data_IF_484740856771
#
_entry.id   IF_484740856771
#
_cell.length_a   1.000
_cell.length_b   1.000
_cell.length_c   1.000
_cell.angle_alpha   90.00
_cell.angle_beta   90.00
_cell.angle_gamma   90.00
#
_symmetry.space_group_name_H-M   'P 1'
#
loop_
_entity.id
_entity.type
_entity.pdbx_description
1 polymer ?
#
# COMPACT_ATOMS: atom_id res chain seq x y z
N UNK A 1 2.57 -23.06 -24.90
CA UNK A 1 2.53 -21.59 -24.82
C UNK A 1 1.87 -21.57 -23.58
N UNK A 2 1.36 -21.84 -22.90
CA UNK A 2 0.35 -21.43 -21.77
C UNK A 2 1.67 -21.98 -20.14
N UNK A 3 1.79 -22.95 -20.56
CA UNK A 3 2.88 -23.57 -19.40
C UNK A 3 4.18 -22.01 -18.97
N UNK A 4 4.84 -22.42 -20.75
CA UNK A 4 6.00 -21.21 -20.33
C UNK A 4 5.63 -19.78 -19.85
N UNK A 5 4.46 -19.47 -20.37
CA UNK A 5 4.64 -17.91 -20.04
C UNK A 5 4.13 -17.60 -18.61
N UNK A 6 3.43 -18.81 -17.79
CA UNK A 6 3.24 -18.91 -16.22
C UNK A 6 4.66 -19.16 -15.44
N UNK A 7 5.25 -20.29 -16.30
CA UNK A 7 6.87 -20.24 -15.42
C UNK A 7 7.83 -18.71 -15.85
N UNK A 8 7.73 -18.49 -17.00
CA UNK A 8 8.30 -16.79 -17.02
C UNK A 8 8.04 -15.50 -15.77
N UNK A 9 6.91 -15.65 -15.70
CA UNK A 9 5.97 -14.80 -15.03
C UNK A 9 6.33 -15.24 -13.38
N UNK A 10 6.14 -16.52 -13.17
CA UNK A 10 6.51 -16.44 -11.37
C UNK A 10 8.08 -16.37 -11.06
N UNK A 11 8.83 -16.62 -12.23
CA UNK A 11 10.11 -15.90 -11.89
C UNK A 11 10.51 -14.63 -11.79
N UNK A 12 9.65 -13.62 -13.03
CA UNK A 12 9.85 -12.20 -13.22
C UNK A 12 9.33 -11.49 -11.88
N UNK A 13 7.86 -12.02 -11.43
CA UNK A 13 7.26 -11.28 -10.68
C UNK A 13 7.91 -11.22 -9.01
N UNK A 14 8.55 -11.83 -8.74
CA UNK A 14 9.60 -11.43 -7.32
C UNK A 14 10.75 -10.10 -7.58
N UNK A 15 10.60 -10.45 -8.84
CA UNK A 15 12.22 -8.95 -9.45
C UNK A 15 11.28 -8.02 -8.96
N UNK A 16 10.10 -7.89 -9.85
CA UNK A 16 9.53 -6.54 -9.52
C UNK A 16 9.88 -5.81 -8.17
N UNK A 17 9.15 -6.45 -6.81
CA UNK A 17 9.64 -5.81 -5.53
C UNK A 17 11.29 -5.25 -5.35
N UNK A 18 11.81 -5.67 -6.06
CA UNK A 18 13.60 -4.85 -5.87
C UNK A 18 13.48 -3.84 -6.93
N UNK A 19 12.97 -3.83 -7.94
CA UNK A 19 12.60 -2.82 -9.25
C UNK A 19 12.28 -1.66 -8.16
N UNK A 20 10.51 -1.99 -7.61
CA UNK A 20 10.15 -0.98 -6.75
C UNK A 20 10.49 -0.34 -5.90
N UNK A 21 11.46 -1.29 -4.85
CA UNK A 21 12.17 -0.43 -3.70
C UNK A 21 13.53 0.33 -3.75
N UNK A 22 14.10 0.07 -5.51
CA UNK A 22 14.73 0.91 -6.24
C UNK A 22 14.35 2.43 -6.53
N UNK A 23 13.24 2.34 -7.07
CA UNK A 23 12.18 3.32 -7.66
C UNK A 23 12.03 4.05 -6.22
N UNK A 24 11.67 4.07 -5.60
CA UNK A 24 10.98 4.03 -4.11
C UNK A 24 11.49 4.95 -3.91
N UNK A 25 13.27 5.53 -3.90
CA UNK A 25 14.31 5.45 -2.68
C UNK A 25 14.81 6.29 -4.16
N UNK A 26 15.20 6.20 -5.03
CA UNK A 26 15.55 7.13 -6.43
C UNK A 26 15.56 8.38 -6.37
N UNK A 27 14.61 9.39 -5.93
CA UNK A 27 14.30 10.73 -5.96
C UNK A 27 15.33 11.39 -4.37
N UNK A 28 15.24 10.73 -3.33
CA UNK A 28 16.18 10.70 -2.26
C UNK A 28 17.78 10.01 -2.51
N UNK A 29 18.23 10.37 -3.17
CA UNK A 29 19.29 9.96 -3.36
C UNK A 29 20.40 11.48 -2.98
N UNK A 30 21.30 11.24 -1.59
CA UNK A 30 22.49 12.42 -1.75
C UNK A 30 22.88 12.67 -3.03
N UNK A 31 23.09 14.19 -2.56
CA UNK A 31 23.34 15.31 -3.67
C UNK A 31 25.08 14.56 -3.60
N UNK A 32 25.68 14.46 -5.20
CA UNK A 32 26.59 14.41 -5.79
C UNK A 32 27.17 12.84 -5.46
N UNK A 33 26.01 11.69 -5.74
CA UNK A 33 25.67 10.56 -6.00
C UNK A 33 26.16 10.13 -7.48
N UNK A 34 27.39 9.60 -8.08
CA UNK A 34 27.08 9.44 -9.43
C UNK A 34 25.71 8.83 -10.40
N UNK A 35 25.16 7.65 -9.44
CA UNK A 35 23.79 7.43 -10.40
C UNK A 35 22.79 8.13 -10.28
N UNK A 36 22.82 9.46 -9.29
CA UNK A 36 21.52 10.18 -9.30
C UNK A 36 20.93 10.37 -10.85
N UNK A 37 22.13 11.04 -11.71
CA UNK A 37 21.73 10.95 -12.93
C UNK A 37 21.32 9.89 -14.03
N UNK A 38 21.19 8.91 -13.89
CA UNK A 38 20.44 7.50 -14.27
C UNK A 38 19.27 7.26 -13.60
N UNK A 39 19.31 7.10 -12.30
CA UNK A 39 18.48 6.82 -11.53
C UNK A 39 17.15 8.07 -11.12
N UNK A 40 17.55 9.26 -12.13
CA UNK A 40 16.54 10.46 -11.61
C UNK A 40 15.95 10.64 -13.33
N UNK A 41 15.78 9.57 -14.23
CA UNK A 41 15.74 9.36 -15.20
C UNK A 41 14.19 9.04 -15.34
N UNK A 42 13.55 9.86 -15.31
CA UNK A 42 11.69 9.69 -15.44
C UNK A 42 11.59 8.62 -16.47
N UNK A 43 11.98 8.65 -17.74
CA UNK A 43 11.43 7.75 -18.92
C UNK A 43 12.03 6.23 -18.75
N UNK A 44 12.89 6.35 -18.04
CA UNK A 44 13.50 4.97 -17.54
C UNK A 44 12.53 4.41 -16.51
N UNK A 45 11.99 5.22 -15.57
CA UNK A 45 11.07 4.71 -14.82
C UNK A 45 9.62 4.60 -14.86
N UNK A 46 9.23 5.24 -16.17
CA UNK A 46 8.04 4.67 -17.00
C UNK A 46 8.01 3.81 -17.43
N UNK A 47 8.97 3.58 -18.08
CA UNK A 47 8.70 1.98 -18.73
C UNK A 47 9.17 0.64 -17.65
N UNK A 48 10.15 1.30 -16.45
CA UNK A 48 9.80 0.28 -15.65
C UNK A 48 8.44 0.40 -14.78
N UNK A 49 7.93 1.12 -14.95
CA UNK A 49 6.60 0.71 -14.34
C UNK A 49 5.39 0.07 -14.85
N UNK A 50 5.52 0.41 -16.49
CA UNK A 50 4.76 0.13 -17.06
C UNK A 50 5.27 -1.49 -17.88
N UNK A 51 6.27 -1.78 -17.42
CA UNK A 51 6.49 -3.41 -17.47
C UNK A 51 5.75 -3.88 -16.02
N UNK A 52 6.32 -3.44 -14.92
CA UNK A 52 5.64 -3.79 -13.82
C UNK A 52 4.17 -4.31 -14.27
N UNK A 53 3.56 -3.22 -14.27
CA UNK A 53 2.07 -3.29 -14.72
C UNK A 53 1.50 -4.28 -15.68
N UNK A 54 1.92 -4.03 -16.71
CA UNK A 54 1.89 -5.17 -17.60
C UNK A 54 2.08 -6.80 -17.31
N UNK A 55 3.14 -7.22 -16.54
CA UNK A 55 3.59 -8.18 -15.65
C UNK A 55 2.41 -8.70 -14.73
N UNK A 56 1.48 -7.57 -13.84
CA UNK A 56 0.92 -8.17 -13.41
C UNK A 56 -0.67 -8.44 -14.00
N UNK A 57 -0.82 -7.58 -14.75
CA UNK A 57 -2.02 -7.19 -15.89
C UNK A 57 -2.11 -8.97 -16.38
N UNK A 58 -0.57 -9.70 -16.71
CA UNK A 58 -0.54 -10.41 -17.55
C UNK A 58 -1.05 -11.87 -16.87
N UNK A 59 -0.11 -11.65 -15.32
CA UNK A 59 -0.32 -12.64 -14.22
C UNK A 59 -1.67 -12.83 -13.76
N UNK A 60 -2.61 -11.65 -13.98
CA UNK A 60 -4.20 -12.36 -13.42
C UNK A 60 -4.52 -13.40 -13.91
N UNK A 61 -4.27 -13.97 -15.53
CA UNK A 61 -4.52 -14.43 -16.02
C UNK A 61 -4.22 -16.35 -15.48
N UNK A 62 -3.19 -16.31 -14.84
CA UNK A 62 -2.47 -17.27 -14.48
C UNK A 62 -2.83 -17.94 -12.66
N UNK A 63 -2.33 -16.32 -12.25
CA UNK A 63 -2.28 -16.17 -10.74
C UNK A 63 -3.87 -16.07 -9.95
N UNK A 64 -4.69 -15.80 -10.22
CA UNK A 64 -5.57 -15.31 -9.81
C UNK A 64 -6.67 -16.22 -9.16
N UNK A 65 -7.22 -16.58 -8.29
CA UNK A 65 -8.00 -17.46 -7.61
C UNK A 65 -9.41 -17.21 -7.89
N UNK A 66 -9.45 -17.66 -8.92
CA UNK A 66 -11.27 -17.51 -9.23
C UNK A 66 -12.51 -17.42 -7.81
N UNK A 67 -12.10 -18.08 -6.86
CA UNK A 67 -12.76 -18.35 -5.99
C UNK A 67 -13.50 -16.93 -5.34
N UNK A 68 -12.14 -16.17 -5.91
CA UNK A 68 -12.75 -14.38 -5.31
C UNK A 68 -13.15 -13.56 -6.05
N UNK A 69 -14.04 -14.58 -7.43
CA UNK A 69 -14.40 -13.51 -8.28
C UNK A 69 -15.34 -12.29 -8.28
N UNK A 70 -16.20 -12.89 -7.23
CA UNK A 70 -17.47 -12.03 -6.96
C UNK A 70 -17.06 -11.17 -5.77
N UNK A 71 -15.98 -10.87 -4.95
CA UNK A 71 -15.68 -10.09 -4.23
C UNK A 71 -14.76 -8.79 -5.13
N UNK A 72 -14.13 -9.40 -6.32
CA UNK A 72 -13.46 -8.40 -7.39
C UNK A 72 -14.38 -7.79 -8.56
N UNK A 73 -15.37 -7.46 -8.11
CA UNK A 73 -16.05 -6.65 -8.87
C UNK A 73 -16.04 -5.28 -8.84
N UNK A 74 -15.72 -4.80 -7.58
CA UNK A 74 -15.19 -4.02 -6.96
C UNK A 74 -13.51 -2.99 -7.38
N UNK A 75 -12.69 -3.82 -7.34
CA UNK A 75 -11.56 -3.61 -8.02
C UNK A 75 -11.89 -2.99 -9.73
N UNK A 76 -12.80 -3.88 -10.14
CA UNK A 76 -12.71 -4.11 -11.75
C UNK A 76 -13.39 -2.98 -12.09
N UNK A 77 -14.44 -1.83 -11.33
CA UNK A 77 -15.36 -1.03 -10.81
C UNK A 77 -13.92 0.33 -11.19
N UNK A 78 -13.20 -0.03 -10.30
CA UNK A 78 -12.46 1.12 -10.05
C UNK A 78 -11.07 1.19 -11.04
N UNK A 79 -10.85 0.09 -11.27
CA UNK A 79 -10.10 0.54 -12.73
C UNK A 79 -10.50 0.69 -13.96
N UNK A 80 -11.59 0.37 -14.05
CA UNK A 80 -12.54 1.29 -15.30
C UNK A 80 -12.95 2.62 -15.09
N UNK A 81 -13.37 3.03 -14.13
CA UNK A 81 -13.24 4.76 -13.61
C UNK A 81 -12.13 5.17 -13.51
N UNK A 82 -10.50 4.94 -13.44
CA UNK A 82 -9.54 4.94 -13.18
C UNK A 82 -8.83 5.55 -15.04
N UNK A 83 -9.22 4.23 -15.85
CA UNK A 83 -9.04 4.09 -17.00
C UNK A 83 -9.75 5.21 -17.36
N UNK A 84 -10.65 5.68 -17.43
CA UNK A 84 -12.17 6.52 -18.04
C UNK A 84 -11.41 7.72 -17.82
N UNK A 85 -10.66 7.84 -16.60
CA UNK A 85 -9.98 9.44 -16.08
C UNK A 85 -9.03 9.45 -16.36
N UNK A 86 -8.31 8.25 -16.80
CA UNK A 86 -6.89 8.34 -18.05
C UNK A 86 -6.90 8.93 -19.15
N UNK A 87 -7.94 8.35 -19.73
CA UNK A 87 -8.88 8.79 -21.11
C UNK A 87 -8.86 10.05 -21.40
N UNK A 88 -9.54 10.32 -20.60
CA UNK A 88 -10.20 11.97 -20.16
C UNK A 88 -8.92 12.76 -20.22
N UNK A 89 -8.05 12.46 -19.50
CA UNK A 89 -6.22 13.22 -19.20
C UNK A 89 -6.22 13.78 -20.72
N UNK A 90 -5.87 12.30 -21.23
CA UNK A 90 -5.17 12.52 -22.85
C UNK A 90 -5.61 13.72 -23.44
N UNK A 91 -7.13 14.02 -23.44
CA UNK A 91 -7.99 15.16 -23.82
C UNK A 91 -7.64 15.99 -22.96
N UNK A 92 -7.17 16.28 -22.32
CA UNK A 92 -6.76 17.80 -21.14
C UNK A 92 -5.42 18.16 -21.11
N UNK A 93 -4.62 17.11 -21.41
CA UNK A 93 -3.24 17.30 -21.24
C UNK A 93 -2.74 18.24 -22.65
N UNK A 94 -2.42 19.64 -22.24
CA UNK A 94 -1.96 20.24 -23.18
C UNK A 94 -0.59 20.62 -23.72
N UNK A 95 0.43 20.45 -22.47
CA UNK A 95 2.13 20.76 -22.28
C UNK A 95 2.52 19.28 -21.73
N UNK A 96 3.92 19.60 -21.86
CA UNK A 96 4.94 18.59 -21.69
C UNK A 96 4.35 17.96 -20.11
N UNK A 97 4.39 18.84 -18.93
CA UNK A 97 4.01 18.72 -17.86
C UNK A 97 2.75 17.96 -17.43
N UNK A 98 1.94 18.52 -17.98
CA UNK A 98 0.11 17.64 -17.94
C UNK A 98 0.84 16.05 -18.54
N UNK A 99 1.28 16.16 -19.64
CA UNK A 99 1.96 14.96 -20.19
C UNK A 99 2.55 13.75 -19.03
N UNK A 100 3.70 14.27 -18.53
CA UNK A 100 4.35 13.71 -16.89
C UNK A 100 3.43 13.16 -15.85
N UNK A 101 2.87 14.49 -15.74
CA UNK A 101 1.90 14.24 -14.53
C UNK A 101 0.66 13.14 -15.19
N UNK A 102 0.13 13.13 -16.42
CA UNK A 102 -0.45 12.09 -16.84
C UNK A 102 -0.22 10.40 -16.38
N UNK A 103 1.25 10.28 -17.04
CA UNK A 103 1.96 9.02 -17.26
C UNK A 103 1.92 8.29 -15.61
N UNK A 104 2.72 9.66 -14.79
CA UNK A 104 2.75 9.24 -13.81
C UNK A 104 1.31 9.07 -12.80
N UNK A 105 0.86 9.58 -12.88
CA UNK A 105 -0.49 9.50 -11.73
C UNK A 105 -1.17 8.34 -12.73
N UNK A 106 -1.47 7.94 -14.03
CA UNK A 106 -1.78 6.71 -14.38
C UNK A 106 -1.30 5.35 -14.05
N UNK A 107 0.14 5.40 -13.59
CA UNK A 107 0.85 4.51 -13.24
C UNK A 107 0.23 3.95 -12.23
N UNK A 108 0.22 5.11 -10.43
CA UNK A 108 -0.61 4.69 -10.07
C UNK A 108 -1.65 4.88 -10.00
N UNK A 109 -3.00 4.72 -10.30
CA UNK A 109 -4.50 4.54 -10.64
C UNK A 109 -4.40 3.09 -10.99
N UNK A 110 -3.20 2.53 -11.78
CA UNK A 110 -3.66 1.41 -12.51
C UNK A 110 -2.83 -0.20 -11.59
N UNK A 111 -2.46 0.57 -10.42
CA UNK A 111 -1.78 -0.33 -9.45
C UNK A 111 -2.31 -1.13 -8.64
N UNK A 112 -3.78 -0.62 -8.86
CA UNK A 112 -4.93 -1.98 -8.09
C UNK A 112 -4.58 -2.86 -8.55
N UNK A 113 -4.24 -3.26 -10.01
CA UNK A 113 -4.31 -4.35 -10.44
C UNK A 113 -3.39 -5.59 -9.56
N UNK A 114 -2.44 -5.36 -9.13
CA UNK A 114 -1.77 -6.38 -8.49
C UNK A 114 -2.67 -6.65 -7.65
N UNK A 115 -3.80 -6.75 -6.81
CA UNK A 115 -4.55 -6.78 -6.25
C UNK A 115 -4.82 -8.54 -6.90
N UNK A 116 -5.12 -9.01 -8.17
CA UNK A 116 -6.06 -9.47 -8.70
C UNK A 116 -4.73 -11.00 -8.47
N UNK A 117 -3.26 -10.74 -8.63
CA UNK A 117 -2.67 -11.68 -8.84
C UNK A 117 -1.99 -12.56 -7.13
N UNK A 118 -2.47 -11.17 -6.26
CA UNK A 118 -1.98 -11.22 -4.90
C UNK A 118 -2.96 -12.04 -4.27
N UNK A 119 -4.22 -12.61 -4.99
CA UNK A 119 -4.98 -13.62 -3.96
C UNK A 119 -4.81 -14.81 -4.05
N UNK A 120 -3.44 -14.70 -4.71
CA UNK A 120 -2.68 -15.92 -4.12
C UNK A 120 -1.54 -15.89 -4.02
N UNK A 121 -1.46 -16.29 -2.16
CA UNK A 121 -0.93 -16.17 -1.44
C UNK A 121 0.55 -17.11 -1.36
N UNK A 122 0.94 -17.69 -2.85
CA UNK A 122 2.35 -18.09 -2.97
C UNK A 122 2.53 -17.17 -3.87
N UNK A 123 2.81 -16.31 -4.52
CA UNK A 123 2.94 -14.97 -5.19
C UNK A 123 3.21 -14.53 -4.45
N UNK A 124 2.30 -13.95 -3.23
CA UNK A 124 2.66 -13.15 -2.07
C UNK A 124 3.72 -13.33 -1.13
N UNK A 125 4.24 -14.71 -1.05
CA UNK A 125 5.55 -15.49 -0.41
C UNK A 125 6.58 -15.37 -0.71
N UNK A 126 6.66 -15.60 -2.59
CA UNK A 126 7.59 -15.70 -3.24
C UNK A 126 7.99 -13.91 -3.30
N UNK A 127 7.42 -13.04 -3.56
CA UNK A 127 7.69 -11.93 -3.55
C UNK A 127 8.21 -11.02 -2.40
N UNK A 128 7.87 -11.63 -1.66
CA UNK A 128 8.08 -11.32 -0.05
C UNK A 128 9.74 -12.09 0.21
N UNK A 129 9.68 -13.18 0.15
CA UNK A 129 10.72 -14.04 0.13
C UNK A 129 12.00 -13.60 -0.64
N UNK A 130 11.65 -13.11 -1.83
CA UNK A 130 12.61 -12.18 -2.56
C UNK A 130 13.21 -11.03 -2.09
N UNK A 131 12.33 -10.39 -1.55
CA UNK A 131 12.78 -9.29 -0.94
C UNK A 131 13.46 -9.67 0.40
N UNK A 132 13.39 -10.54 1.29
CA UNK A 132 14.25 -10.57 2.42
C UNK A 132 15.76 -11.26 1.86
N UNK A 133 15.15 -11.94 0.95
CA UNK A 133 16.86 -12.93 0.01
C UNK A 133 17.33 -11.54 -0.55
N UNK A 134 17.38 -11.01 -0.92
CA UNK A 134 17.91 -10.16 -1.96
C UNK A 134 18.06 -8.29 -2.24
N UNK A 135 17.04 -7.78 -2.08
CA UNK A 135 16.31 -6.51 -1.80
C UNK A 135 17.02 -6.41 -0.34
N UNK A 136 16.88 -6.90 0.53
CA UNK A 136 17.15 -6.68 2.06
C UNK A 136 18.18 -6.32 2.19
N UNK A 137 19.46 -7.17 2.19
CA UNK A 137 20.51 -7.02 1.91
C UNK A 137 21.55 -5.75 0.85
N UNK A 138 20.35 -5.63 -0.26
CA UNK A 138 20.87 -4.38 -1.06
C UNK A 138 20.70 -3.41 -0.09
N UNK A 139 19.99 -3.13 0.49
CA UNK A 139 19.60 -1.82 1.44
C UNK A 139 20.66 -1.35 2.27
N UNK A 140 22.06 -2.39 2.39
CA UNK A 140 23.14 -1.81 3.06
C UNK A 140 24.12 -0.87 1.98
N UNK A 141 24.23 -1.28 1.01
CA UNK A 141 23.95 -0.33 -0.10
C UNK A 141 23.49 0.94 -0.08
N UNK A 142 22.51 0.78 -0.42
CA UNK A 142 21.53 2.11 -0.56
C UNK A 142 21.16 2.93 0.61
N UNK A 143 21.49 2.29 1.87
CA UNK A 143 21.83 3.19 2.79
C UNK A 143 22.83 4.41 3.30
N UNK A 144 23.54 3.98 2.58
CA UNK A 144 24.91 4.77 2.74
C UNK A 144 24.93 6.01 1.22
N UNK A 145 23.89 5.96 -0.08
CA UNK A 145 24.04 7.07 -0.52
C UNK A 145 22.39 7.35 -0.73
N UNK A 146 21.27 7.35 0.14
CA UNK A 146 20.12 7.43 -0.15
C UNK A 146 19.92 8.22 1.53
N UNK A 147 19.26 9.37 1.53
CA UNK A 147 18.84 9.87 2.61
C UNK A 147 18.35 9.35 3.74
N UNK A 148 18.65 9.64 4.90
CA UNK A 148 17.73 8.79 6.50
C UNK A 148 16.65 8.71 6.54
N UNK A 149 15.84 9.87 5.90
CA UNK A 149 13.99 10.29 6.20
C UNK A 149 13.35 8.97 4.80
N UNK A 150 14.24 8.62 3.96
CA UNK A 150 13.69 7.94 2.89
C UNK A 150 13.93 5.92 3.11
N UNK A 151 14.74 6.19 4.06
CA UNK A 151 14.68 4.20 4.36
C UNK A 151 13.67 3.65 4.96
N UNK A 152 12.56 4.20 5.28
CA UNK A 152 11.21 3.77 5.50
C UNK A 152 10.01 3.12 4.09
N UNK A 153 10.58 4.00 2.80
CA UNK A 153 10.08 3.32 1.57
C UNK A 153 10.84 2.30 1.12
N UNK A 154 11.76 2.33 1.44
CA UNK A 154 12.93 1.10 1.09
C UNK A 154 12.33 -0.14 1.91
N UNK A 155 12.01 -0.02 3.19
CA UNK A 155 11.94 -1.04 4.19
C UNK A 155 10.57 -1.49 4.37
N UNK A 156 9.58 -0.82 3.78
CA UNK A 156 8.26 -0.73 4.16
C UNK A 156 7.47 -2.45 4.19
N UNK A 157 8.15 -3.12 3.28
CA UNK A 157 8.04 -4.94 3.41
C UNK A 157 8.09 -5.15 4.91
N UNK A 158 9.20 -4.61 5.58
CA UNK A 158 9.32 -5.22 7.10
C UNK A 158 7.90 -5.09 7.90
N UNK A 159 7.07 -3.25 7.66
CA UNK A 159 6.11 -3.20 8.50
C UNK A 159 4.77 -4.26 8.52
N UNK A 160 4.66 -4.70 7.38
CA UNK A 160 3.92 -5.87 6.86
C UNK A 160 4.19 -7.01 7.67
N UNK A 161 5.77 -7.74 7.68
CA UNK A 161 5.93 -8.62 8.26
C UNK A 161 5.79 -9.19 10.00
N UNK A 162 5.53 -7.58 10.16
CA UNK A 162 5.53 -7.08 12.09
C UNK A 162 4.23 -7.77 12.24
N UNK A 163 3.51 -7.43 11.41
CA UNK A 163 1.88 -7.85 11.60
C UNK A 163 1.88 -9.73 12.02
N UNK A 164 3.17 -10.69 11.32
CA UNK A 164 2.70 -11.79 11.56
C UNK A 164 4.01 -12.05 12.84
N UNK A 165 4.40 -11.28 13.25
CA UNK A 165 5.93 -11.44 14.47
C UNK A 165 5.49 -12.66 15.15
N UNK A 166 4.63 -12.90 15.69
CA UNK A 166 4.20 -14.07 16.51
C UNK A 166 4.64 -15.12 16.19
N UNK A 167 4.27 -15.38 14.41
CA UNK A 167 4.62 -16.99 13.61
C UNK A 167 6.29 -16.90 13.12
N UNK A 168 6.94 -16.13 13.99
CA UNK A 168 8.10 -15.86 13.59
C UNK A 168 9.16 -16.83 14.19
N UNK A 169 10.21 -17.07 14.06
CA UNK A 169 11.30 -17.85 14.99
C UNK A 169 11.86 -16.73 15.41
N UNK A 170 12.34 -17.26 16.93
CA UNK A 170 13.01 -15.97 17.40
C UNK A 170 14.27 -15.08 16.63
N UNK A 171 14.84 -15.44 16.03
CA UNK A 171 15.91 -15.01 15.21
C UNK A 171 15.30 -14.20 14.24
N UNK A 172 14.20 -14.35 13.96
CA UNK A 172 13.49 -13.70 12.39
C UNK A 172 12.37 -12.51 13.47
N UNK A 173 12.31 -12.69 14.69
CA UNK A 173 11.63 -11.62 15.58
C UNK A 173 13.02 -10.75 15.59
N UNK A 174 14.06 -10.78 16.14
CA UNK A 174 14.92 -10.09 16.37
C UNK A 174 15.48 -9.17 15.65
N UNK A 175 15.55 -10.03 14.22
CA UNK A 175 16.04 -9.36 12.95
C UNK A 175 15.04 -8.40 12.74
N UNK A 176 13.43 -8.26 12.69
CA UNK A 176 12.84 -7.67 12.01
C UNK A 176 12.71 -6.44 13.28
N UNK A 177 12.59 -6.62 14.49
CA UNK A 177 12.58 -5.56 15.98
C UNK A 177 13.98 -4.94 15.88
N UNK A 178 15.19 -5.34 15.54
CA UNK A 178 16.25 -4.70 15.39
C UNK A 178 16.06 -3.49 14.37
N UNK A 179 15.85 -4.06 13.05
CA UNK A 179 15.46 -3.31 11.62
C UNK A 179 14.81 -2.16 11.60
N UNK A 180 12.71 -2.32 12.58
CA UNK A 180 12.00 -1.73 12.73
C UNK A 180 12.50 -0.33 14.15
N UNK A 181 12.96 -0.78 14.92
CA UNK A 181 13.89 0.63 15.82
C UNK A 181 14.69 1.16 15.09
N UNK A 182 15.97 0.87 14.32
CA UNK A 182 16.74 1.02 13.72
C UNK A 182 15.87 2.41 12.62
N UNK A 183 14.48 1.95 11.79
CA UNK A 183 14.11 3.10 11.15
C UNK A 183 12.91 3.90 11.95
N UNK A 184 12.98 3.50 12.82
CA UNK A 184 11.90 4.71 13.70
C UNK A 184 13.34 5.87 14.31
N UNK A 185 14.60 5.38 15.06
CA UNK A 185 15.05 6.05 15.71
C UNK A 185 16.18 6.69 14.50
N UNK A 186 16.60 6.21 13.66
CA UNK A 186 17.55 7.11 12.54
C UNK A 186 16.81 8.26 12.07
N UNK A 187 15.69 8.39 12.22
CA UNK A 187 15.29 10.24 11.66
C UNK A 187 14.01 10.37 12.23
N UNK A 188 13.64 10.55 13.92
CA UNK A 188 12.52 10.76 14.37
C UNK A 188 11.64 12.38 13.46
N UNK A 189 12.00 12.90 12.84
CA UNK A 189 11.47 13.95 12.22
C UNK A 189 10.37 13.43 11.10
N UNK A 190 10.69 12.13 10.48
CA UNK A 190 10.34 11.46 9.68
C UNK A 190 8.83 10.86 10.31
N UNK A 191 8.12 11.34 10.73
CA UNK A 191 6.75 11.16 11.84
C UNK A 191 6.15 9.82 10.68
N UNK A 192 5.82 10.28 9.51
CA UNK A 192 5.27 8.57 8.85
C UNK A 192 5.82 7.44 8.93
N UNK A 193 7.79 7.62 9.30
CA UNK A 193 8.26 6.82 9.59
C UNK A 193 7.81 6.04 10.76
N UNK A 194 7.64 6.51 11.64
CA UNK A 194 7.20 6.41 12.92
C UNK A 194 5.76 5.82 13.65
N UNK A 195 4.50 5.91 12.43
CA UNK A 195 3.07 5.70 12.42
C UNK A 195 3.70 4.41 11.17
N UNK A 196 4.05 4.20 10.33
CA UNK A 196 4.34 3.03 9.35
C UNK A 196 4.90 1.50 10.26
N UNK A 197 5.91 2.08 10.93
CA UNK A 197 6.56 1.25 11.65
C UNK A 197 6.18 0.62 13.10
N UNK A 198 5.59 1.90 13.57
CA UNK A 198 4.84 1.16 15.27
C UNK A 198 3.63 1.40 15.19
N UNK A 199 2.84 1.58 14.02
CA UNK A 199 0.82 0.76 14.52
C UNK A 199 0.76 -0.60 14.02
N UNK A 200 1.77 -1.35 13.28
CA UNK A 200 1.80 -2.82 13.46
C UNK A 200 1.97 -3.50 14.41
N UNK A 201 3.03 -2.78 15.49
CA UNK A 201 3.08 -3.61 17.04
C UNK A 201 1.48 -3.54 17.78
N UNK A 202 1.35 -2.17 17.79
CA UNK A 202 -0.46 -2.10 18.03
C UNK A 202 -1.22 -2.43 18.04
N UNK A 203 -1.14 -2.97 16.68
CA UNK A 203 -2.07 -4.05 15.88
C UNK A 203 -1.94 -5.66 16.37
N UNK A 204 -0.51 -6.19 16.48
CA UNK A 204 -0.65 -7.31 17.68
C UNK A 204 -0.65 -7.08 19.00
N UNK A 205 -1.87 -6.60 19.71
CA UNK A 205 -2.16 -6.54 20.80
C UNK A 205 -3.66 -7.36 20.43
N UNK A 206 -4.07 -7.41 19.87
CA UNK A 206 -5.25 -8.19 19.24
C UNK A 206 -4.95 -9.51 18.89
N UNK A 207 -3.82 -9.79 18.19
CA UNK A 207 -2.60 -11.71 19.07
C UNK A 207 -3.03 -11.53 20.01
N UNK A 208 -1.98 -11.01 21.25
CA UNK A 208 -1.70 -11.34 22.42
C UNK A 208 -3.25 -11.12 23.09
N UNK A 209 -3.50 -10.42 23.12
CA UNK A 209 -5.04 -9.95 24.08
C UNK A 209 -6.39 -11.37 23.50
N UNK A 210 -6.56 -11.70 22.50
CA UNK A 210 -7.40 -12.78 21.39
C UNK A 210 -8.26 -13.48 22.05
N UNK A 211 -7.78 -13.68 23.33
CA UNK A 211 -8.92 -14.81 24.18
C UNK A 211 -10.02 -13.97 24.96
N UNK A 212 -9.79 -12.38 24.99
CA UNK A 212 -10.53 -11.34 25.77
C UNK A 212 -10.91 -10.25 24.24
N UNK A 213 -10.59 -10.42 23.54
CA UNK A 213 -10.82 -9.67 22.26
C UNK A 213 -11.78 -10.46 21.31
N UNK A 214 -13.49 -10.16 21.07
CA UNK A 214 -14.14 -10.88 20.36
C UNK A 214 -13.83 -9.91 18.66
N UNK A 215 -14.39 -10.90 17.92
CA UNK A 215 -14.59 -10.44 16.47
C UNK A 215 -15.12 -8.89 16.15
N UNK A 216 -16.58 -8.79 17.30
CA UNK A 216 -17.41 -8.10 17.28
C UNK A 216 -17.00 -6.43 17.48
N UNK A 217 -15.87 -6.25 18.37
CA UNK A 217 -14.98 -5.88 19.04
C UNK A 217 -13.96 -5.69 17.80
N UNK A 218 -13.39 -6.19 16.83
CA UNK A 218 -12.34 -5.91 16.08
C UNK A 218 -12.99 -5.09 15.03
N UNK A 219 -14.69 -5.79 14.35
CA UNK A 219 -15.27 -4.74 13.87
C UNK A 219 -15.64 -3.75 14.34
N UNK A 220 -15.87 -3.19 15.47
CA UNK A 220 -16.14 -1.47 15.69
C UNK A 220 -15.08 -0.45 15.61
N UNK A 221 -13.52 -1.81 15.78
CA UNK A 221 -12.15 -0.65 15.61
C UNK A 221 -12.21 -0.33 14.16
N UNK A 222 -12.87 -1.56 13.44
CA UNK A 222 -12.06 -1.21 11.80
C UNK A 222 -13.64 -0.12 10.99
N UNK A 223 -14.74 -0.07 11.52
CA UNK A 223 -15.61 0.77 11.59
C UNK A 223 -15.27 2.34 11.59
N UNK A 224 -14.89 2.11 12.95
CA UNK A 224 -13.91 3.66 13.62
C UNK A 224 -13.10 4.17 12.42
N UNK A 225 -12.17 2.93 12.11
CA UNK A 225 -11.12 3.67 11.23
C UNK A 225 -11.45 3.98 10.34
N UNK A 226 -12.77 3.98 9.40
CA UNK A 226 -13.52 4.40 8.35
C UNK A 226 -14.80 5.72 9.11
N UNK A 227 -15.10 5.94 10.13
CA UNK A 227 -16.02 6.43 10.13
C UNK A 227 -15.11 8.05 10.83
N UNK A 228 -14.26 8.12 12.02
CA UNK A 228 -13.51 8.97 12.32
C UNK A 228 -12.91 9.64 11.52
N UNK A 229 -11.85 9.50 10.25
CA UNK A 229 -11.67 10.48 9.93
C UNK A 229 -12.99 11.82 9.14
N UNK A 230 -14.04 10.92 8.61
CA UNK A 230 -15.24 11.02 7.98
C UNK A 230 -15.57 12.56 8.89
N UNK A 231 -15.61 12.37 10.42
CA UNK A 231 -16.02 12.88 11.27
C UNK A 231 -15.20 14.25 10.86
N UNK A 232 -13.67 13.98 11.51
CA UNK A 232 -13.32 15.18 11.35
C UNK A 232 -12.82 15.85 10.34
N UNK A 233 -13.24 15.42 9.25
CA UNK A 233 -13.40 16.38 8.11
C UNK A 233 -14.67 17.43 8.29
N UNK A 234 -15.68 16.81 8.37
CA UNK A 234 -17.04 17.56 8.56
C UNK A 234 -16.57 18.26 9.44
N UNK A 235 -16.23 18.44 10.96
CA UNK A 235 -15.57 19.13 11.71
C UNK A 235 -14.74 20.12 11.47
N UNK A 236 -13.49 19.90 10.54
CA UNK A 236 -12.75 21.09 9.99
C UNK A 236 -13.13 22.03 9.04
N UNK A 237 -14.25 21.05 7.80
CA UNK A 237 -15.04 22.34 7.13
C UNK A 237 -16.29 23.24 7.75
N UNK A 238 -16.17 22.43 8.56
CA UNK A 238 -17.77 23.66 9.73
C UNK A 238 -16.87 24.53 10.29
N UNK A 239 -15.46 24.92 10.67
CA UNK A 239 -14.95 25.37 11.50
C UNK A 239 -14.97 24.87 12.85
N UNK A 240 -15.73 24.26 13.11
CA UNK A 240 -15.82 23.71 14.92
C UNK A 240 -14.77 23.13 15.67
N UNK A 241 -13.44 22.45 14.48
CA UNK A 241 -12.25 21.81 15.18
C UNK A 241 -11.56 21.34 13.84
N UNK A 242 -10.15 21.56 14.25
CA UNK A 242 -9.12 21.22 13.30
C UNK A 242 -8.22 20.33 13.98
N UNK A 243 -8.47 19.06 13.32
CA UNK A 243 -7.42 18.07 13.83
C UNK A 243 -5.96 18.31 13.79
N UNK A 244 -5.30 19.10 12.85
CA UNK A 244 -4.27 19.35 11.99
C UNK A 244 -4.03 20.79 12.91
N UNK A 245 -4.56 21.93 13.14
CA UNK A 245 -4.08 22.77 14.36
C UNK A 245 -4.11 22.25 15.60
N UNK A 246 -3.01 21.16 15.96
CA UNK A 246 -2.70 21.03 16.92
C UNK A 246 -2.27 22.02 17.87
N UNK A 247 -1.57 22.65 17.83
CA UNK A 247 -1.03 24.34 18.63
C UNK A 247 -2.35 24.64 19.58
N UNK A 248 -3.62 24.65 19.26
CA UNK A 248 -4.64 25.20 19.54
C UNK A 248 -5.29 24.61 21.31
N UNK A 249 -4.61 23.06 21.12
CA UNK A 249 -4.74 22.41 22.04
C UNK A 249 -3.74 21.44 22.61
N UNK A 250 -2.83 21.82 22.36
CA UNK A 250 -1.42 21.20 23.26
C UNK A 250 -0.44 22.44 23.10
N UNK A 251 -0.26 22.63 24.07
CA UNK A 251 1.11 24.06 24.65
C UNK A 251 2.08 23.24 24.90
N UNK A 252 3.22 23.39 24.32
CA UNK A 252 4.85 23.00 24.58
C UNK A 252 5.29 23.11 23.10
N UNK A 253 6.69 23.44 23.19
CA UNK A 253 7.45 23.16 22.17
C UNK A 253 7.92 21.68 21.87
N UNK A 254 7.92 21.02 20.72
CA UNK A 254 7.74 19.97 20.26
C UNK A 254 8.58 20.22 18.77
N UNK A 255 9.68 20.22 19.15
CA UNK A 255 10.89 19.73 18.00
C UNK A 255 11.59 18.60 18.09
N UNK A 256 11.80 18.37 16.77
CA UNK A 256 13.15 17.37 16.17
C UNK A 256 13.79 18.03 15.23
N UNK A 257 15.20 16.96 15.23
CA UNK A 257 15.73 17.30 13.87
C UNK A 257 15.32 16.19 12.78
N UNK A 258 15.20 16.74 11.82
CA UNK A 258 14.87 16.24 10.35
C UNK A 258 15.47 16.44 9.34
N UNK A 259 15.59 15.74 8.36
CA UNK A 259 16.16 16.11 6.86
C UNK A 259 15.44 16.83 6.45
N UNK A 260 15.85 18.48 6.15
CA UNK A 260 15.91 19.14 4.92
C UNK A 260 15.49 18.65 3.96
N UNK A 261 14.51 19.55 2.43
CA UNK A 261 14.89 19.18 1.42
C UNK A 261 15.74 19.04 0.50
N UNK A 262 17.12 19.66 1.19
CA UNK A 262 18.63 20.06 0.51
C UNK A 262 19.50 18.76 0.87
N UNK A 263 18.38 18.09 2.08
CA UNK A 263 19.54 17.19 2.86
C UNK A 263 20.41 17.65 4.17
N UNK A 264 19.94 18.88 4.23
CA UNK A 264 20.65 19.39 5.72
C UNK A 264 20.26 18.94 7.10
N UNK A 265 20.45 19.00 8.17
CA UNK A 265 19.62 18.64 9.33
C UNK A 265 19.12 20.14 9.62
N UNK A 266 17.78 19.90 9.43
CA UNK A 266 16.58 21.31 10.20
C UNK A 266 16.01 20.62 11.40
N UNK A 267 16.23 21.58 12.32
CA UNK A 267 14.74 21.95 13.29
C UNK A 267 13.72 22.11 12.71
N UNK A 268 12.43 20.44 13.10
CA UNK A 268 11.19 20.82 12.47
C UNK A 268 10.41 20.54 13.54
N UNK A 269 9.47 21.70 13.41
CA UNK A 269 8.18 21.71 14.70
C UNK A 269 7.20 20.84 14.12
N UNK A 270 7.36 19.79 15.39
CA UNK A 270 6.62 18.56 15.10
C UNK A 270 5.00 19.18 15.18
N UNK A 271 4.49 20.38 15.75
CA UNK A 271 2.76 20.35 15.98
C UNK A 271 2.57 21.50 14.71
N UNK A 272 3.27 21.98 13.77
CA UNK A 272 2.98 22.82 12.66
C UNK A 272 2.29 22.04 11.78
N UNK A 273 0.67 23.20 11.69
CA UNK A 273 0.02 22.79 10.72
C UNK A 273 0.48 22.79 9.11
N UNK A 274 0.44 21.64 8.74
CA UNK A 274 1.21 21.14 6.81
C UNK A 274 -0.07 20.56 6.63
N UNK A 275 -1.06 20.25 6.72
CA UNK A 275 -2.14 20.03 6.11
C UNK A 275 -3.71 20.46 5.78
N UNK A 276 -4.03 21.65 6.68
CA UNK A 276 -5.03 22.45 6.67
C UNK A 276 -5.30 22.80 5.28
N UNK A 277 -4.10 23.72 4.87
CA UNK A 277 -4.13 24.43 3.23
C UNK A 277 -4.50 23.56 2.40
N UNK A 278 -3.74 22.58 2.44
CA UNK A 278 -3.98 21.75 1.20
C UNK A 278 -5.20 20.94 1.30
N UNK A 279 -6.03 20.93 2.01
CA UNK A 279 -7.50 20.89 1.50
C UNK A 279 -8.28 21.65 1.44
N UNK A 280 -7.87 22.86 1.57
CA UNK A 280 -8.58 24.28 1.21
C UNK A 280 -8.24 24.61 -0.18
N UNK A 281 -7.38 24.95 -0.52
CA UNK A 281 -6.98 24.62 -1.26
C UNK A 281 -7.46 23.82 -2.67
N UNK A 282 -7.67 22.13 -2.49
CA UNK A 282 -8.05 21.11 -3.40
C UNK A 282 -9.90 21.27 -3.64
N UNK A 283 -10.30 21.80 -2.13
CA UNK A 283 -11.98 22.25 -2.29
C UNK A 283 -12.51 23.16 -3.12
N UNK A 284 -11.16 24.69 -2.90
CA UNK A 284 -11.62 25.54 -3.54
C UNK A 284 -11.27 25.77 -5.41
N UNK A 285 -10.40 24.94 -5.43
CA UNK A 285 -10.20 24.56 -6.72
C UNK A 285 -11.08 23.65 -7.57
N UNK A 286 -11.16 22.73 -6.86
CA UNK A 286 -13.16 21.86 -7.13
C UNK A 286 -14.45 22.77 -7.08
N UNK A 287 -14.22 23.52 -6.39
CA UNK A 287 -15.49 24.28 -6.69
C UNK A 287 -15.31 25.69 -8.15
N UNK A 288 -13.94 26.46 -8.03
CA UNK A 288 -13.80 27.28 -9.38
C UNK A 288 -13.80 26.32 -10.50
N UNK A 289 -13.38 25.18 -10.80
CA UNK A 289 -12.94 24.45 -11.95
C UNK A 289 -14.21 23.56 -12.42
N UNK A 290 -15.32 23.50 -11.36
CA UNK A 290 -16.45 22.63 -11.54
C UNK A 290 -16.18 20.98 -11.36
N UNK A 291 -15.41 20.41 -10.92
CA UNK A 291 -14.95 18.94 -11.47
C UNK A 291 -15.05 17.89 -9.83
N UNK A 292 -15.76 18.29 -9.23
CA UNK A 292 -16.36 17.71 -7.89
C UNK A 292 -16.63 16.03 -7.98
N UNK A 293 -17.76 16.10 -9.28
CA UNK A 293 -17.94 14.73 -9.63
C UNK A 293 -17.20 13.62 -10.18
N UNK A 294 -16.38 14.26 -11.39
CA UNK A 294 -15.49 13.24 -12.41
C UNK A 294 -14.40 13.49 -12.09
N UNK A 295 -13.40 14.23 -11.26
CA UNK A 295 -12.67 15.06 -10.98
C UNK A 295 -11.74 15.75 -12.40
N UNK A 296 -10.67 16.05 -12.13
CA UNK A 296 -9.92 17.31 -13.42
C UNK A 296 -9.07 16.74 -14.32
N UNK A 297 -8.67 15.16 -13.95
CA UNK A 297 -8.02 14.30 -14.63
C UNK A 297 -6.56 14.20 -13.78
N UNK A 298 -5.71 12.84 -14.12
CA UNK A 298 -5.12 12.44 -13.50
C UNK A 298 -3.82 13.48 -14.63
N UNK A 299 -4.18 14.46 -15.83
CA UNK A 299 -3.41 15.26 -16.45
C UNK A 299 -3.09 16.88 -15.72
N UNK A 300 -4.30 17.06 -14.69
CA UNK A 300 -4.71 18.49 -14.10
C UNK A 300 -3.97 18.22 -12.75
N UNK A 301 -3.36 19.10 -12.10
CA UNK A 301 -3.75 19.15 -10.64
C UNK A 301 -4.98 20.07 -10.14
N UNK A 302 -4.91 20.10 -8.66
CA UNK A 302 -5.41 21.53 -8.54
C UNK A 302 -4.92 22.83 -8.28
N UNK A 303 -5.79 24.08 -8.22
CA UNK A 303 -5.12 25.22 -8.41
C UNK A 303 -3.96 25.30 -6.53
N UNK A 304 -3.28 26.07 -6.86
CA UNK A 304 -2.66 25.97 -5.34
C UNK A 304 -1.88 27.44 -5.01
N UNK A 305 -2.51 28.15 -4.30
CA UNK A 305 -1.87 29.73 -3.57
C UNK A 305 -0.20 29.61 -3.13
N UNK A 306 -0.33 27.85 -2.17
CA UNK A 306 0.87 28.10 -1.47
C UNK A 306 2.14 27.75 -2.40
N UNK A 307 2.34 27.04 -3.28
CA UNK A 307 3.05 26.34 -3.93
C UNK A 307 3.06 26.74 -5.72
N UNK A 308 1.84 27.86 -6.12
CA UNK A 308 1.67 28.04 -7.21
C UNK A 308 2.51 28.65 -8.38
N UNK A 309 3.17 29.87 -7.39
CA UNK A 309 4.21 30.76 -8.13
C UNK A 309 5.60 29.75 -7.99
N UNK A 310 5.83 28.54 -7.35
CA UNK A 310 6.77 27.66 -7.79
C UNK A 310 6.68 26.74 -8.88
N UNK A 311 5.39 26.29 -8.86
CA UNK A 311 4.51 25.59 -9.71
C UNK A 311 4.89 26.03 -11.14
N UNK A 312 4.40 27.67 -11.37
CA UNK A 312 3.93 28.23 -12.61
C UNK A 312 5.31 28.62 -12.88
N UNK A 313 6.75 28.98 -12.08
CA UNK A 313 7.96 28.95 -12.71
C UNK A 313 8.44 28.05 -13.44
N UNK A 314 7.94 26.56 -13.11
CA UNK A 314 8.48 25.00 -13.33
C UNK A 314 7.88 24.59 -15.01
N UNK A 315 6.17 24.87 -14.37
CA UNK A 315 5.59 23.88 -15.22
C UNK A 315 4.48 25.57 -15.99
N UNK A 316 4.49 26.66 -15.99
CA UNK A 316 3.98 27.51 -17.09
C UNK A 316 2.45 27.71 -16.35
N UNK A 317 2.02 27.06 -15.06
CA UNK A 317 0.48 26.69 -14.36
C UNK A 317 0.56 26.97 -13.20
N UNK A 318 -0.03 27.75 -12.59
CA UNK A 318 -0.48 27.58 -11.00
C UNK A 318 -1.19 26.62 -10.34
N UNK A 319 -0.81 25.33 -10.88
CA UNK A 319 -1.40 24.41 -10.59
C UNK A 319 -0.37 22.91 -10.14
N UNK A 320 -0.52 22.37 -8.91
CA UNK A 320 -0.15 21.47 -8.26
C UNK A 320 -0.71 19.99 -8.89
N UNK A 321 -0.01 19.26 -9.36
CA UNK A 321 -0.40 17.91 -10.16
C UNK A 321 -0.30 16.70 -8.95
N UNK A 322 0.18 17.27 -7.93
CA UNK A 322 -0.44 15.96 -7.03
C UNK A 322 0.21 16.53 -5.75
N UNK A 323 -0.69 16.14 -4.40
CA UNK A 323 -0.30 16.67 -3.10
C UNK A 323 0.37 15.48 -2.20
N UNK A 324 0.38 16.16 -0.69
CA UNK A 324 0.66 14.67 0.49
C UNK A 324 0.04 14.63 0.97
N UNK A 325 -1.18 14.34 0.35
CA UNK A 325 -2.48 13.87 0.88
C UNK A 325 -3.24 13.22 0.05
N UNK A 326 -3.28 11.30 0.37
CA UNK A 326 -3.57 10.74 -0.88
C UNK A 326 -5.16 10.71 -1.25
N UNK A 327 -5.88 11.02 -0.34
CA UNK A 327 -7.11 10.84 -0.51
C UNK A 327 -7.07 12.03 -1.72
N UNK A 328 -6.91 13.01 -1.01
CA UNK A 328 -6.82 14.73 -2.42
C UNK A 328 -6.48 14.77 -3.47
N UNK A 329 -5.42 13.62 -3.53
CA UNK A 329 -5.20 13.53 -5.01
C UNK A 329 -6.37 12.10 -5.32
N UNK A 330 -6.79 11.43 -5.24
CA UNK A 330 -7.94 10.49 -5.44
C UNK A 330 -9.01 11.54 -6.00
N UNK A 331 -9.34 12.42 -5.34
CA UNK A 331 -10.66 13.32 -5.25
C UNK A 331 -10.14 14.02 -6.38
N UNK A 332 -8.90 14.92 -6.82
CA UNK A 332 -8.47 16.29 -7.78
C UNK A 332 -8.62 14.77 -9.16
N UNK A 333 -7.99 14.22 -9.28
CA UNK A 333 -7.88 13.26 -10.33
C UNK A 333 -9.32 12.43 -10.99
N UNK A 334 -9.92 11.64 -10.19
CA UNK A 334 -10.69 10.78 -10.11
C UNK A 334 -12.27 11.23 -9.86
N UNK A 335 -12.02 12.74 -8.89
CA UNK A 335 -13.71 12.87 -8.33
C UNK A 335 -14.03 12.61 -7.04
N UNK A 336 -15.47 12.72 -6.85
CA UNK A 336 -16.03 12.12 -5.77
C UNK A 336 -16.67 10.60 -5.98
N UNK A 337 -16.51 10.03 -7.61
CA UNK A 337 -16.72 9.23 -8.36
C UNK A 337 -15.83 7.84 -7.96
N UNK A 338 -14.44 8.61 -7.88
CA UNK A 338 -13.28 7.59 -8.12
C UNK A 338 -12.99 7.35 -6.15
N UNK A 339 -13.40 8.57 -5.09
CA UNK A 339 -13.13 8.33 -3.84
C UNK A 339 -13.89 7.35 -3.26
N UNK A 340 -15.18 7.19 -3.63
CA UNK A 340 -16.15 6.53 -3.06
C UNK A 340 -15.88 4.85 -3.78
N UNK A 341 -15.34 4.85 -4.52
CA UNK A 341 -14.83 3.32 -5.19
C UNK A 341 -13.73 2.96 -4.54
N UNK A 342 -12.88 3.83 -4.49
CA UNK A 342 -10.98 3.82 -3.54
C UNK A 342 -11.58 3.04 -2.53
N UNK A 343 -12.64 4.05 -1.28
CA UNK A 343 -12.66 3.64 -0.07
C UNK A 343 -13.82 2.46 -0.02
N UNK A 344 -14.60 1.63 -1.13
CA UNK A 344 -15.39 0.62 -1.00
C UNK A 344 -14.14 -0.74 -1.26
N UNK A 345 -13.12 -0.56 -1.83
CA UNK A 345 -12.25 -1.53 -2.10
C UNK A 345 -11.30 -1.64 -0.89
N UNK A 346 -11.31 -0.73 0.25
CA UNK A 346 -10.60 -0.72 1.27
C UNK A 346 -11.78 -1.67 2.25
N UNK A 347 -12.95 -0.69 2.28
CA UNK A 347 -13.69 -1.35 3.21
C UNK A 347 -14.04 -2.50 2.88
N UNK A 348 -14.21 -3.12 2.01
CA UNK A 348 -14.64 -4.31 1.11
C UNK A 348 -13.48 -5.09 1.82
N UNK A 349 -11.97 -5.50 1.80
CA UNK A 349 -11.18 -5.98 1.88
C UNK A 349 -10.84 -6.05 3.47
N UNK A 350 -11.17 -5.46 4.07
CA UNK A 350 -10.57 -5.06 5.30
C UNK A 350 -12.12 -6.12 6.21
N UNK A 351 -13.31 -5.48 5.46
CA UNK A 351 -14.39 -6.62 6.31
C UNK A 351 -14.56 -8.00 5.60
N UNK A 352 -13.85 -8.72 4.66
CA UNK A 352 -13.47 -9.58 4.15
C UNK A 352 -12.46 -10.29 5.11
N UNK A 353 -11.56 -9.98 5.58
CA UNK A 353 -10.44 -9.92 6.63
C UNK A 353 -10.60 -10.32 7.97
N UNK A 354 -11.55 -9.15 8.07
CA UNK A 354 -11.98 -9.16 9.96
C UNK A 354 -13.38 -10.04 10.14
N UNK A 355 -14.51 -10.36 9.01
CA UNK A 355 -15.20 -11.34 9.73
C UNK A 355 -15.29 -12.07 9.08
N UNK A 356 -14.82 -12.59 7.63
CA UNK A 356 -14.72 -13.66 6.90
C UNK A 356 -13.84 -14.62 6.64
N UNK A 357 -13.14 -14.81 8.28
CA UNK A 357 -11.27 -15.30 7.97
C UNK A 357 -11.26 -16.31 9.57
N UNK A 358 -10.91 -17.36 9.45
CA UNK A 358 -10.65 -18.01 10.42
C UNK A 358 -9.15 -18.04 11.46
N UNK A 359 -8.56 -17.43 10.50
CA UNK A 359 -7.39 -16.76 11.45
C UNK A 359 -7.24 -15.76 12.23
N UNK A 360 -6.38 -15.25 13.11
CA UNK A 360 -6.16 -14.10 13.70
C UNK A 360 -5.44 -13.09 12.94
N UNK A 361 -4.08 -13.95 11.75
CA UNK A 361 -3.13 -12.97 11.11
C UNK A 361 -4.27 -12.44 9.87
N UNK A 362 -4.96 -12.90 9.34
CA UNK A 362 -5.85 -12.03 8.71
C UNK A 362 -6.55 -11.25 9.23
N UNK A 363 -7.41 -11.33 10.45
CA UNK A 363 -7.91 -9.91 10.70
C UNK A 363 -7.44 -8.53 11.13
N UNK A 364 -6.35 -8.98 11.47
CA UNK A 364 -5.32 -8.12 12.20
C UNK A 364 -4.60 -7.21 10.40
N UNK A 365 -4.51 -8.17 9.18
CA UNK A 365 -4.34 -7.51 8.15
C UNK A 365 -5.63 -6.70 7.91
N UNK A 366 -6.88 -7.18 8.27
CA UNK A 366 -7.88 -6.49 7.64
C UNK A 366 -7.81 -4.91 8.55
N UNK A 367 -7.90 -5.02 9.52
CA UNK A 367 -7.53 -3.82 10.75
C UNK A 367 -6.46 -3.04 9.88
N UNK A 368 -5.21 -3.42 9.93
CA UNK A 368 -3.90 -2.94 9.07
C UNK A 368 -4.75 -2.14 7.63
N UNK A 369 -5.19 -2.61 6.78
CA UNK A 369 -5.83 -2.50 5.69
C UNK A 369 -6.97 -1.08 5.98
N UNK A 370 -7.73 -1.21 7.14
CA UNK A 370 -8.73 -0.34 7.33
C UNK A 370 -8.28 1.16 8.16
N UNK A 371 -6.72 0.87 8.57
CA UNK A 371 -5.94 2.07 9.26
C UNK A 371 -4.79 2.84 8.19
N UNK A 372 -4.89 2.18 7.16
CA UNK A 372 -4.34 2.26 5.91
C UNK A 372 -5.15 3.41 5.19
N UNK A 373 -6.43 3.25 4.95
CA UNK A 373 -7.29 4.13 4.53
C UNK A 373 -7.79 5.54 5.71
N UNK A 374 -7.67 5.15 6.69
CA UNK A 374 -7.48 6.70 7.41
C UNK A 374 -6.17 7.33 7.26
N UNK A 375 -5.13 6.43 6.96
CA UNK A 375 -3.99 7.29 6.85
C UNK A 375 -3.83 8.11 5.78
N UNK A 376 -4.43 7.01 4.55
CA UNK A 376 -4.73 8.25 2.85
C UNK A 376 -5.41 9.39 3.27
N UNK A 377 -5.60 9.73 4.18
CA UNK A 377 -6.20 11.62 4.96
C UNK A 377 -5.24 12.25 5.34
N UNK A 378 -4.04 11.55 5.55
CA UNK A 378 -2.69 12.61 6.16
C UNK A 378 -1.85 12.82 5.36
N UNK A 379 -1.57 11.18 4.41
CA UNK A 379 -0.23 11.03 3.72
C UNK A 379 -0.55 10.56 2.26
N UNK A 380 0.25 10.62 1.84
CA UNK A 380 0.18 10.50 -0.39
C UNK A 380 0.67 8.76 0.23
N UNK A 381 -0.25 8.26 -0.25
CA UNK A 381 -0.05 6.38 0.37
C UNK A 381 -0.07 6.49 -1.57
N UNK A 382 -0.70 6.60 -2.44
CA UNK A 382 -1.21 6.40 -3.92
C UNK A 382 -0.37 6.35 -5.10
N UNK A 383 0.77 6.72 -4.85
CA UNK A 383 2.04 7.00 -5.38
C UNK A 383 2.44 5.31 -6.09
N UNK A 384 2.97 5.45 -7.52
CA UNK A 384 3.69 3.98 -7.72
C UNK A 384 5.06 4.11 -6.98
N UNK A 385 5.01 3.08 -5.87
CA UNK A 385 5.67 3.01 -4.73
C UNK A 385 5.68 1.60 -4.30
N UNK A 386 6.88 1.53 -4.18
CA UNK A 386 7.16 0.06 -3.05
C UNK A 386 5.59 0.26 -1.74
N UNK A 387 5.55 1.16 -1.44
CA UNK A 387 4.83 1.38 -0.05
C UNK A 387 2.90 1.27 -0.56
N UNK A 388 2.44 1.19 -2.04
CA UNK A 388 1.72 1.75 -2.22
C UNK A 388 1.44 -0.21 -2.89
N UNK A 389 2.27 -0.32 -3.72
CA UNK A 389 2.20 -2.02 -4.17
C UNK A 389 2.34 -2.79 -2.82
N UNK A 390 2.74 -2.63 -1.68
CA UNK A 390 2.72 -3.42 -0.60
C UNK A 390 1.42 -3.27 -0.12
N UNK A 391 0.74 -2.29 0.07
CA UNK A 391 -0.66 -2.29 0.44
C UNK A 391 -1.65 -2.73 -0.67
N UNK A 392 -1.78 -2.57 -1.81
CA UNK A 392 -2.21 -3.89 -2.82
C UNK A 392 -2.00 -4.85 -2.46
N UNK A 393 -1.15 -5.84 -2.12
CA UNK A 393 -0.69 -6.85 -2.12
C UNK A 393 -1.27 -7.31 -0.35
N UNK A 394 -1.46 -6.71 0.42
CA UNK A 394 -2.30 -7.05 1.37
C UNK A 394 -3.86 -6.91 1.23
N UNK A 395 -4.16 -5.90 0.63
CA UNK A 395 -5.22 -5.94 0.00
C UNK A 395 -5.67 -7.50 -0.93
N UNK A 396 -4.98 -7.92 -1.38
CA UNK A 396 -5.00 -9.00 -1.96
C UNK A 396 -5.15 -9.85 -1.49
N UNK A 397 -4.58 -10.45 -0.17
CA UNK A 397 -4.52 -11.27 0.82
C UNK A 397 -5.61 -11.15 1.90
N UNK A 398 -6.42 -9.92 2.09
CA UNK A 398 -7.90 -9.89 2.14
C UNK A 398 -8.83 -10.36 1.63
N UNK A 399 -8.88 -10.24 -0.02
CA UNK A 399 -9.92 -10.70 -0.80
C UNK A 399 -9.12 -12.22 -0.76
N UNK A 400 -8.19 -12.59 -0.38
CA UNK A 400 -8.24 -14.29 -0.89
C UNK A 400 -8.66 -14.94 0.43
N UNK A 401 -9.76 -15.69 -0.60
CA UNK A 401 -10.39 -16.88 0.50
C UNK A 401 -9.43 -18.00 1.20
N UNK A 402 -8.46 -18.50 0.09
CA UNK A 402 -7.04 -19.54 0.24
C UNK A 402 -6.55 -18.63 1.86
N UNK A 403 -6.24 -17.74 1.58
CA UNK A 403 -5.53 -17.15 2.79
C UNK A 403 -6.44 -17.01 4.37
N UNK A 404 -7.18 -16.56 3.86
CA UNK A 404 -8.35 -16.37 4.93
C UNK A 404 -8.82 -17.32 5.54
N UNK A 405 -9.21 -18.78 5.08
CA UNK A 405 -9.64 -19.85 5.38
C UNK A 405 -8.39 -20.83 6.09
N UNK A 406 -7.16 -20.55 6.08
CA UNK A 406 -5.64 -20.93 6.75
C UNK A 406 -6.37 -20.76 8.50
N UNK A 407 -5.55 -22.16 8.97
CA UNK A 407 -5.38 -22.38 10.34
C UNK A 407 -4.22 -21.63 10.78
N UNK A 408 -4.01 -20.92 11.83
CA UNK A 408 -2.95 -20.15 12.71
C UNK A 408 -1.59 -20.81 12.39
N UNK A 409 -1.47 -22.08 12.29
CA UNK A 409 -0.49 -22.92 11.92
C UNK A 409 -0.30 -23.03 10.58
N UNK A 410 -0.94 -22.92 9.62
CA UNK A 410 -0.90 -23.04 8.29
C UNK A 410 -0.16 -21.36 7.99
N UNK A 411 -0.86 -20.68 8.57
CA UNK A 411 -0.45 -18.88 8.44
C UNK A 411 1.21 -18.82 8.82
N UNK A 412 2.19 -19.89 9.94
CA UNK A 412 2.88 -19.63 10.59
C UNK A 412 3.82 -20.36 9.82
N UNK A 413 3.13 -21.48 9.10
CA UNK A 413 4.05 -22.33 8.28
C UNK A 413 4.46 -21.27 6.56
N UNK A 414 3.63 -20.59 6.32
CA UNK A 414 3.67 -19.84 5.02
C UNK A 414 4.27 -18.67 5.40
N UNK A 415 4.10 -17.81 6.61
CA UNK A 415 5.47 -17.49 6.90
C UNK A 415 6.58 -17.40 6.95
N UNK A 416 6.76 -18.54 7.97
CA UNK A 416 8.53 -18.68 7.66
C UNK A 416 8.70 -19.07 6.34
N UNK A 417 8.17 -19.53 5.57
CA UNK A 417 8.11 -19.93 4.15
C UNK A 417 8.84 -18.77 3.45
N UNK A 418 8.68 -17.31 4.09
CA UNK A 418 9.05 -16.27 3.27
C UNK A 418 10.81 -16.49 3.44
N UNK A 419 11.49 -16.59 4.73
CA UNK A 419 12.39 -16.80 5.13
C UNK A 419 13.39 -18.28 4.92
N UNK A 420 12.72 -19.55 5.14
CA UNK A 420 13.43 -20.83 4.49
C UNK A 420 12.81 -21.39 3.50
N UNK A 421 13.51 -22.09 2.84
CA UNK A 421 13.00 -22.96 1.27
C UNK A 421 11.85 -24.30 1.72
N UNK A 422 12.51 -24.66 3.39
CA UNK A 422 12.18 -26.14 4.01
C UNK A 422 10.64 -26.17 4.46
N UNK A 423 10.32 -24.38 4.73
CA UNK A 423 8.51 -24.37 5.29
C UNK A 423 7.75 -24.44 3.51
N UNK A 424 8.38 -23.94 2.79
CA UNK A 424 8.10 -23.90 1.47
C UNK A 424 7.64 -25.22 0.94
N UNK A 425 8.43 -26.53 1.24
CA UNK A 425 8.70 -27.59 0.80
C UNK A 425 7.48 -28.16 1.58
N UNK A 426 7.94 -28.11 3.03
CA UNK A 426 6.22 -28.78 4.24
C UNK A 426 4.97 -28.06 3.55
N UNK A 427 4.37 -26.90 3.19
CA UNK A 427 3.57 -26.58 3.01
C UNK A 427 3.19 -27.30 1.72
N UNK A 428 3.73 -27.57 0.78
CA UNK A 428 3.30 -28.50 -0.16
C UNK A 428 3.10 -29.83 -0.29
N UNK A 429 3.99 -30.47 0.68
CA UNK A 429 3.83 -31.74 1.25
C UNK A 429 2.34 -32.08 2.01
N UNK A 430 2.06 -30.85 2.69
CA UNK A 430 0.63 -30.88 3.33
C UNK A 430 -0.28 -30.58 2.62
N UNK A 431 -0.65 -29.77 1.63
CA UNK A 431 -1.21 -29.40 0.40
C UNK A 431 -1.44 -30.58 0.00
N UNK A 432 -0.37 -31.26 -0.88
CA UNK A 432 -0.87 -32.93 -1.36
C UNK A 432 -1.23 -33.55 -0.69
N UNK A 433 -1.04 -33.97 0.46
CA UNK A 433 -1.45 -34.94 1.94
C UNK A 433 -2.90 -34.51 1.99
N UNK A 434 -3.65 -33.20 2.06
CA UNK A 434 -4.61 -33.18 2.28
C UNK A 434 -5.81 -33.15 0.86
N UNK A 435 -5.26 -32.77 -0.12
CA UNK A 435 -5.94 -33.13 -1.30
C UNK A 435 -6.06 -34.61 -1.46
N UNK A 436 -5.49 -35.51 -1.30
CA UNK A 436 -5.30 -37.20 -2.02
C UNK A 436 -6.25 -37.78 -0.20
N UNK A 437 -5.84 -36.96 1.24
CA UNK A 437 -7.47 -37.50 1.78
C UNK A 437 -8.90 -36.92 1.22
N UNK A 438 -8.92 -35.75 0.57
CA UNK A 438 -10.22 -35.47 0.34
C UNK A 438 -10.83 -36.44 -0.56
N UNK A 439 -9.85 -36.82 -1.84
CA UNK A 439 -9.99 -37.65 -3.09
C UNK A 439 -10.48 -38.76 -2.71
N UNK A 440 -9.79 -39.67 -1.49
CA UNK A 440 -10.06 -40.86 -0.59
C UNK A 440 -11.78 -40.90 -0.15
N UNK A 441 -11.59 -39.83 0.98
CA UNK A 441 -13.25 -39.85 1.00
C UNK A 441 -13.91 -39.85 0.36
N UNK A 442 -13.94 -38.76 -0.55
CA UNK A 442 -15.07 -38.48 -1.71
C UNK A 442 -15.46 -40.24 -2.35
N UNK A 443 -14.20 -40.89 -2.64
CA UNK A 443 -14.33 -42.12 -3.53
C UNK A 443 -14.80 -43.24 -2.95
N UNK A 444 -14.71 -42.95 -1.56
CA UNK A 444 -15.47 -43.93 -0.20
C UNK A 444 -16.91 -43.79 0.20
N UNK A 445 -17.66 -42.28 0.16
CA UNK A 445 -18.87 -41.76 0.09
C UNK A 445 -19.79 -41.82 -1.19
N UNK A 446 -19.01 -42.78 -2.21
CA UNK A 446 -19.53 -43.07 -3.50
C UNK A 446 -19.98 -44.03 -3.96
N UNK A 447 -19.42 -45.46 -3.20
CA UNK A 447 -19.82 -46.33 -2.80
C UNK A 447 -21.06 -46.78 -2.84
N UNK A 448 -21.58 -47.42 -3.85
CA UNK A 448 -23.02 -47.77 -3.50
C UNK A 448 -23.07 -48.90 -2.09
N UNK A 449 -24.00 -48.84 -1.42
CA UNK A 449 -24.78 -49.24 -0.15
C UNK A 449 -25.19 -50.85 -0.53
N UNK A 450 -24.51 -51.89 -0.12
CA UNK A 450 -25.20 -52.78 -0.57
C UNK A 450 -26.49 -52.85 -0.03
N UNK A 451 -27.75 -53.30 -1.00
CA UNK A 451 -29.13 -53.47 -1.28
C UNK A 451 -29.13 -54.79 -0.22
N UNK A 452 -29.51 -54.36 0.72
CA UNK A 452 -30.66 -55.62 1.21
C UNK A 452 -31.89 -55.87 1.44
#
# INVERSE_FOLDING_TARGET
>A
MNRVNKQILSHFLPVTIILLAVYSVAPYLRPGVPLAGIMGNTTMWWVVSFIILFAFFLSRRYFFDKRNQENMLIVWIYLLWNLISIIRGIFAAEIYWDWKGLIGNAMALMLPIVIFASTNKMVVQSLLSFFMKYALPLFVVFSVIVRTDAYGFYLIPISFLVLFFPALTNRQKMILLVITVFIILVDLGARSNVIKFGIPFFILLFYYFRKSISVKMMEWVRIALFVVPLIFFSLGVSGIFNVFNTEDYIKGDYSAKGVGGDGTVVEQDLMADTRTFLYEEVLESAIHNNYWLLGRTPARGNDSYTFGMLAAELTGRYERLSNEIGLANVFTWTGIVGVILYSLIFFRASYLAVNRSRNIYAKMLGIYVAFRWLYSWIEDINNFTLNYFILMMMMGLCFSESFRSMSVRDVTIWVRGIFDVRYVRLQQYLFKRNKYAETKYSSLANVPQPEN
#
